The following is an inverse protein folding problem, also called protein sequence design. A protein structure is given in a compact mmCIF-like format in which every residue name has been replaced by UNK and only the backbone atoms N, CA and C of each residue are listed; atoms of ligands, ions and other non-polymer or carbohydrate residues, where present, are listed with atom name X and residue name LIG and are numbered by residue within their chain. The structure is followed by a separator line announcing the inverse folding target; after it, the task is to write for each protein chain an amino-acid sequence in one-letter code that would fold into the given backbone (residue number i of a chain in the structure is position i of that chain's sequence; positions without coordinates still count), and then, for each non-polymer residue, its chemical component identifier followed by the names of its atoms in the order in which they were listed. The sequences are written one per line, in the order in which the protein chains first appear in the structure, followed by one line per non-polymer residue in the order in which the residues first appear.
data_IF_567434342567
#
_entry.id   IF_567434342567
#
_cell.length_a   1.000
_cell.length_b   1.000
_cell.length_c   1.000
_cell.angle_alpha   90.00
_cell.angle_beta   90.00
_cell.angle_gamma   90.00
#
_symmetry.space_group_name_H-M   'P 1'
#
loop_
_entity.id
_entity.type
_entity.pdbx_description
1 polymer ?
#
# COMPACT_ATOMS: atom_id res chain seq x y z
N UNK A 1 -50.10 -2.82 -7.76
CA UNK A 1 -49.69 -4.34 -8.09
C UNK A 1 -48.43 -3.67 -9.16
N UNK A 2 -46.95 -4.09 -8.77
CA UNK A 2 -45.82 -3.93 -9.55
C UNK A 2 -45.12 -2.65 -8.82
N UNK A 3 -44.15 -2.74 -7.72
CA UNK A 3 -43.58 -2.31 -6.57
C UNK A 3 -42.76 -3.13 -6.37
N UNK A 4 -42.16 -3.81 -7.33
CA UNK A 4 -40.60 -4.60 -7.32
C UNK A 4 -40.20 -4.48 -8.26
N UNK A 5 -38.65 -4.71 -7.96
CA UNK A 5 -37.64 -4.11 -9.01
C UNK A 5 -37.19 -2.71 -9.06
N UNK A 6 -37.03 -1.97 -8.08
CA UNK A 6 -35.67 -0.65 -8.45
C UNK A 6 -34.99 -0.96 -6.95
N UNK A 7 -34.67 -2.13 -6.69
CA UNK A 7 -33.51 -2.43 -5.61
C UNK A 7 -32.82 -3.05 -6.32
N UNK A 8 -31.65 -2.25 -6.79
CA UNK A 8 -30.31 -2.78 -7.51
C UNK A 8 -30.61 -4.01 -8.28
N UNK A 9 -30.63 -4.36 -9.28
CA UNK A 9 -30.43 -5.31 -10.03
C UNK A 9 -28.73 -5.29 -10.48
N UNK A 10 -27.68 -4.32 -9.40
CA UNK A 10 -26.24 -4.80 -9.82
C UNK A 10 -26.72 -5.83 -8.65
N UNK A 11 -26.25 -6.87 -9.07
CA UNK A 11 -25.79 -7.98 -8.24
C UNK A 11 -24.78 -7.79 -7.06
N UNK A 12 -24.76 -8.60 -6.08
CA UNK A 12 -23.66 -8.72 -5.09
C UNK A 12 -22.03 -8.65 -5.49
N UNK A 13 -21.57 -7.52 -5.85
CA UNK A 13 -20.33 -7.27 -6.63
C UNK A 13 -19.21 -8.79 -6.58
N UNK A 14 -19.37 -9.20 -4.98
CA UNK A 14 -18.50 -10.12 -4.28
C UNK A 14 -18.65 -11.56 -5.35
N UNK A 15 -19.88 -11.56 -5.79
CA UNK A 15 -20.51 -12.80 -6.16
C UNK A 15 -20.38 -13.30 -8.09
N UNK A 16 -20.15 -12.08 -7.92
CA UNK A 16 -20.01 -11.68 -9.99
C UNK A 16 -17.93 -11.88 -9.94
N UNK A 17 -18.03 -11.32 -8.79
CA UNK A 17 -16.29 -11.59 -8.58
C UNK A 17 -16.22 -12.80 -8.51
N UNK A 18 -16.67 -13.43 -7.51
CA UNK A 18 -15.90 -14.63 -7.36
C UNK A 18 -16.48 -16.13 -8.76
N UNK A 19 -18.01 -15.78 -9.35
CA UNK A 19 -18.19 -16.19 -10.54
C UNK A 19 -17.15 -16.16 -11.65
N UNK A 20 -16.25 -14.88 -12.21
CA UNK A 20 -15.71 -14.56 -13.04
C UNK A 20 -14.31 -15.56 -12.77
N UNK A 21 -13.99 -15.04 -11.11
CA UNK A 21 -12.64 -16.20 -10.75
C UNK A 21 -12.22 -17.50 -11.30
N UNK A 22 -13.81 -17.89 -11.05
CA UNK A 22 -14.08 -19.45 -10.98
C UNK A 22 -14.60 -20.06 -12.30
N UNK A 23 -14.36 -19.20 -13.39
CA UNK A 23 -15.04 -19.12 -14.86
C UNK A 23 -13.97 -19.65 -15.52
N UNK A 24 -13.91 -20.76 -16.77
CA UNK A 24 -13.22 -21.36 -17.82
C UNK A 24 -12.32 -20.09 -18.56
N UNK A 25 -13.78 -19.02 -18.92
CA UNK A 25 -13.49 -18.09 -19.52
C UNK A 25 -13.93 -16.95 -18.88
N UNK A 26 -12.93 -16.04 -18.35
CA UNK A 26 -13.10 -14.71 -16.90
C UNK A 26 -13.85 -13.35 -18.21
N UNK A 27 -13.21 -13.42 -19.02
CA UNK A 27 -13.49 -12.02 -20.09
C UNK A 27 -14.85 -12.41 -20.62
N UNK A 28 -15.27 -13.21 -21.31
CA UNK A 28 -16.64 -13.29 -21.94
C UNK A 28 -17.41 -12.89 -20.85
N UNK A 29 -17.15 -13.85 -19.52
CA UNK A 29 -18.39 -13.57 -18.46
C UNK A 29 -18.65 -12.12 -17.95
N UNK A 30 -17.12 -11.44 -17.32
CA UNK A 30 -16.64 -10.18 -17.35
C UNK A 30 -17.84 -9.17 -18.31
N UNK A 31 -17.41 -9.40 -19.65
CA UNK A 31 -18.01 -8.58 -20.63
C UNK A 31 -19.44 -8.91 -20.57
N UNK A 32 -19.85 -10.31 -20.19
CA UNK A 32 -21.43 -10.05 -20.67
C UNK A 32 -21.80 -9.40 -18.90
N UNK A 33 -21.40 -9.43 -17.98
CA UNK A 33 -21.80 -8.88 -16.28
C UNK A 33 -21.84 -7.36 -16.86
N UNK A 34 -20.93 -6.59 -17.15
CA UNK A 34 -20.84 -5.09 -17.48
C UNK A 34 -21.65 -4.55 -18.62
N UNK A 35 -22.03 -5.33 -19.50
CA UNK A 35 -23.31 -5.20 -20.44
C UNK A 35 -24.38 -4.75 -19.95
N UNK A 36 -24.74 -5.49 -18.89
CA UNK A 36 -26.27 -4.81 -18.41
C UNK A 36 -25.88 -3.26 -18.06
N UNK A 37 -25.16 -3.07 -16.91
CA UNK A 37 -25.30 -1.82 -16.25
C UNK A 37 -24.95 -0.81 -17.22
N UNK A 38 -24.06 -1.25 -18.09
CA UNK A 38 -23.77 0.07 -19.42
C UNK A 38 -25.31 0.45 -20.06
N UNK A 39 -26.01 -0.60 -20.72
CA UNK A 39 -26.82 -0.21 -21.32
C UNK A 39 -28.03 0.26 -20.36
N UNK A 40 -28.20 0.11 -18.93
CA UNK A 40 -29.04 0.56 -18.51
C UNK A 40 -28.75 1.88 -17.87
N UNK A 41 -27.64 2.37 -18.00
CA UNK A 41 -26.91 4.15 -18.24
C UNK A 41 -27.42 4.68 -19.15
N UNK A 42 -27.47 4.16 -20.38
CA UNK A 42 -27.79 4.70 -21.77
C UNK A 42 -28.75 4.92 -21.71
N UNK A 43 -29.72 4.37 -21.44
CA UNK A 43 -31.12 4.13 -21.49
C UNK A 43 -32.13 5.61 -20.57
N UNK A 44 -30.83 5.67 -19.45
CA UNK A 44 -31.13 7.12 -18.23
C UNK A 44 -30.69 7.88 -18.69
N UNK A 45 -29.29 7.66 -19.46
CA UNK A 45 -28.83 9.37 -19.80
C UNK A 45 -29.81 9.69 -21.04
N UNK A 46 -30.65 8.80 -21.92
CA UNK A 46 -31.30 9.80 -23.29
C UNK A 46 -32.84 10.03 -22.45
N UNK A 47 -33.52 9.34 -21.46
CA UNK A 47 -33.97 9.98 -20.00
C UNK A 47 -33.77 11.28 -19.75
N UNK A 48 -32.81 11.48 -19.44
CA UNK A 48 -32.65 12.82 -18.98
C UNK A 48 -31.98 13.40 -19.68
N UNK A 49 -31.80 13.27 -21.07
CA UNK A 49 -31.58 14.99 -22.16
C UNK A 49 -32.94 14.92 -22.69
N UNK A 50 -33.76 14.38 -23.25
CA UNK A 50 -35.14 14.75 -23.24
C UNK A 50 -35.66 15.12 -21.97
N UNK A 51 -35.65 14.93 -21.03
CA UNK A 51 -36.05 15.52 -20.08
C UNK A 51 -35.41 16.92 -20.05
N UNK A 52 -34.04 17.45 -19.75
CA UNK A 52 -33.58 18.59 -20.36
C UNK A 52 -33.99 19.26 -21.45
N UNK A 53 -33.91 18.68 -22.22
CA UNK A 53 -35.12 19.89 -23.51
C UNK A 53 -36.14 20.12 -23.27
N UNK A 54 -37.01 19.23 -22.66
CA UNK A 54 -38.42 19.90 -22.07
C UNK A 54 -38.08 20.61 -20.91
N UNK A 55 -37.48 20.68 -19.99
CA UNK A 55 -37.55 21.69 -18.78
C UNK A 55 -36.79 22.98 -20.03
N UNK A 56 -36.20 23.12 -20.90
CA UNK A 56 -35.71 24.42 -21.59
C UNK A 56 -36.58 25.06 -22.18
N UNK A 57 -37.53 24.06 -23.25
CA UNK A 57 -38.73 24.05 -23.52
C UNK A 57 -39.68 24.85 -23.03
N UNK A 58 -39.75 24.19 -21.64
CA UNK A 58 -40.59 25.06 -20.55
C UNK A 58 -40.51 25.70 -20.15
N UNK A 59 -39.35 26.67 -19.66
CA UNK A 59 -38.85 27.51 -19.27
C UNK A 59 -38.70 28.68 -20.32
N UNK A 60 -38.46 28.73 -21.89
CA UNK A 60 -38.74 29.50 -22.86
C UNK A 60 -40.43 29.80 -22.68
N UNK A 61 -41.55 28.89 -22.64
CA UNK A 61 -42.62 29.51 -22.14
C UNK A 61 -43.05 29.86 -20.84
N UNK A 62 -42.27 29.88 -19.82
CA UNK A 62 -42.49 30.31 -19.15
C UNK A 62 -41.78 31.79 -18.94
N UNK A 63 -41.08 32.13 -19.52
CA UNK A 63 -40.40 33.91 -19.81
C UNK A 63 -41.16 34.58 -20.97
N UNK A 64 -42.05 33.51 -21.85
CA UNK A 64 -42.70 34.63 -22.57
C UNK A 64 -44.13 34.67 -22.03
N UNK A 65 -44.87 33.83 -21.02
CA UNK A 65 -46.19 34.04 -20.15
C UNK A 65 -45.88 35.31 -18.91
N UNK A 66 -44.43 35.28 -18.66
CA UNK A 66 -43.92 36.47 -17.59
C UNK A 66 -44.15 37.70 -18.19
N UNK A 67 -43.00 37.47 -19.54
CA UNK A 67 -43.24 38.68 -20.40
C UNK A 67 -44.53 39.41 -20.54
N UNK A 68 -45.71 38.45 -21.32
CA UNK A 68 -46.91 38.93 -21.57
C UNK A 68 -47.57 39.57 -20.30
N UNK A 69 -47.49 38.90 -19.30
CA UNK A 69 -48.13 39.55 -17.64
C UNK A 69 -47.38 41.04 -17.57
N UNK A 70 -46.72 40.94 -17.78
CA UNK A 70 -45.52 42.41 -17.70
C UNK A 70 -46.49 42.98 -18.57
N UNK A 71 -46.29 42.69 -19.90
CA UNK A 71 -46.91 43.51 -21.45
C UNK A 71 -47.93 44.22 -20.87
N UNK A 72 -49.08 43.18 -20.10
CA UNK A 72 -50.40 43.93 -19.85
C UNK A 72 -50.93 44.16 -18.71
N UNK A 73 -49.57 44.29 -17.63
CA UNK A 73 -49.40 44.90 -16.57
C UNK A 73 -49.20 46.96 -16.98
N UNK A 74 -48.06 47.04 -18.37
CA UNK A 74 -47.62 47.92 -18.29
C UNK A 74 -48.52 48.89 -19.19
N UNK A 75 -48.65 50.30 -19.01
CA UNK A 75 -49.98 50.95 -19.26
C UNK A 75 -49.66 51.31 -21.16
N UNK A 76 -49.26 50.83 -21.77
CA UNK A 76 -49.31 51.14 -23.37
C UNK A 76 -50.25 50.47 -23.80
N UNK A 77 -50.30 49.21 -23.82
CA UNK A 77 -51.87 48.84 -24.37
C UNK A 77 -53.41 48.95 -23.44
N UNK A 78 -53.28 50.34 -22.60
CA UNK A 78 -54.93 50.62 -22.59
C UNK A 78 -55.27 51.43 -23.58
N UNK A 79 -56.44 51.33 -24.17
CA UNK A 79 -57.22 51.64 -25.06
C UNK A 79 -57.50 53.24 -24.63
N UNK A 80 -57.46 54.38 -25.27
CA UNK A 80 -57.77 55.87 -25.23
C UNK A 80 -59.57 55.30 -23.61
N UNK A 81 -60.14 54.55 -24.25
CA UNK A 81 -61.23 54.49 -23.47
C UNK A 81 -61.29 53.89 -21.96
N UNK A 82 -59.81 52.59 -22.23
CA UNK A 82 -59.38 52.37 -20.76
C UNK A 82 -58.95 53.07 -19.89
N UNK A 83 -58.35 54.58 -20.32
CA UNK A 83 -57.64 55.30 -19.13
C UNK A 83 -58.41 56.26 -18.93
N UNK A 84 -59.82 56.54 -19.21
CA UNK A 84 -60.84 57.72 -19.03
C UNK A 84 -61.96 56.55 -18.61
N UNK A 85 -61.89 55.83 -17.86
CA UNK A 85 -63.03 54.93 -17.15
C UNK A 85 -62.18 53.87 -16.42
N UNK A 86 -60.94 53.75 -15.55
CA UNK A 86 -59.98 52.96 -14.86
C UNK A 86 -60.92 52.02 -14.23
N UNK A 87 -61.91 52.18 -13.64
CA UNK A 87 -63.05 50.98 -13.20
C UNK A 87 -64.28 50.35 -14.01
N UNK A 88 -64.00 50.64 -15.31
CA UNK A 88 -64.71 49.46 -16.31
C UNK A 88 -64.67 47.89 -15.76
N UNK A 89 -65.70 47.07 -15.56
CA UNK A 89 -65.73 45.49 -15.77
C UNK A 89 -64.72 45.23 -16.41
N UNK A 90 -64.10 45.36 -18.21
CA UNK A 90 -64.20 44.42 -18.91
C UNK A 90 -62.84 44.46 -18.62
N UNK A 91 -61.97 46.31 -18.19
CA UNK A 91 -60.25 46.29 -18.35
C UNK A 91 -59.60 45.56 -17.26
N UNK A 92 -60.27 45.46 -16.00
CA UNK A 92 -60.14 44.67 -15.23
C UNK A 92 -59.85 42.97 -15.27
N UNK A 93 -61.54 42.50 -16.10
CA UNK A 93 -61.49 41.10 -15.96
C UNK A 93 -60.59 40.98 -17.41
N UNK A 94 -60.03 41.57 -18.32
CA UNK A 94 -59.07 41.63 -19.57
C UNK A 94 -57.73 40.99 -18.48
N UNK A 95 -57.54 41.81 -17.47
CA UNK A 95 -56.27 42.05 -17.20
C UNK A 95 -56.02 40.76 -15.85
N UNK A 96 -56.88 40.46 -15.27
CA UNK A 96 -56.71 39.40 -14.65
C UNK A 96 -57.15 38.03 -15.10
N UNK A 97 -57.64 37.79 -16.08
CA UNK A 97 -57.47 36.64 -16.99
C UNK A 97 -56.36 36.74 -17.76
N UNK A 98 -55.50 37.56 -18.05
CA UNK A 98 -54.38 37.59 -18.78
C UNK A 98 -52.91 36.92 -17.37
N UNK A 99 -53.57 37.79 -16.50
CA UNK A 99 -52.84 37.23 -14.97
C UNK A 99 -52.91 35.64 -14.78
N UNK A 100 -54.29 35.62 -14.76
CA UNK A 100 -54.60 33.97 -14.39
C UNK A 100 -53.89 32.84 -15.00
N UNK A 101 -54.05 32.89 -16.95
CA UNK A 101 -53.61 32.23 -17.70
C UNK A 101 -51.97 32.00 -17.31
N UNK A 102 -51.52 33.32 -17.16
CA UNK A 102 -49.80 32.98 -17.05
C UNK A 102 -49.42 32.73 -15.77
N UNK A 103 -50.34 32.30 -14.66
CA UNK A 103 -50.31 32.06 -13.31
C UNK A 103 -50.72 30.49 -13.56
N UNK A 104 -51.64 30.10 -14.23
CA UNK A 104 -51.49 28.67 -14.72
C UNK A 104 -50.22 27.97 -15.20
N UNK A 105 -50.04 28.73 -16.49
CA UNK A 105 -48.37 28.52 -16.89
C UNK A 105 -47.45 28.46 -16.31
N UNK A 106 -47.40 28.96 -15.07
CA UNK A 106 -46.04 29.23 -14.30
C UNK A 106 -46.39 27.87 -13.47
N UNK A 107 -47.95 27.65 -13.33
CA UNK A 107 -47.40 26.74 -12.20
C UNK A 107 -47.26 25.04 -12.71
N UNK A 108 -47.84 24.64 -13.85
CA UNK A 108 -47.42 24.25 -14.79
C UNK A 108 -46.33 23.45 -15.18
N UNK A 109 -45.69 24.90 -15.41
CA UNK A 109 -43.66 24.61 -15.35
C UNK A 109 -43.53 24.34 -13.76
N UNK A 110 -43.81 24.72 -12.80
CA UNK A 110 -43.26 24.06 -11.67
C UNK A 110 -43.53 22.82 -11.75
N UNK A 111 -44.42 22.17 -11.41
CA UNK A 111 -45.17 21.23 -11.81
C UNK A 111 -44.24 20.11 -12.47
N UNK A 112 -44.01 20.41 -13.62
CA UNK A 112 -42.74 19.70 -14.65
C UNK A 112 -41.47 19.82 -14.58
N UNK A 113 -41.33 21.01 -14.00
CA UNK A 113 -39.77 21.12 -13.24
C UNK A 113 -39.36 19.99 -11.62
N UNK A 114 -40.89 19.99 -11.24
CA UNK A 114 -40.08 18.84 -10.07
C UNK A 114 -40.73 17.19 -10.33
N UNK A 115 -41.05 16.81 -11.20
CA UNK A 115 -41.27 15.89 -11.50
C UNK A 115 -40.07 15.54 -12.46
N UNK A 116 -39.41 16.43 -13.46
CA UNK A 116 -38.17 16.13 -14.03
C UNK A 116 -36.96 16.53 -12.74
N UNK A 117 -37.12 16.89 -11.55
CA UNK A 117 -35.87 16.51 -10.53
C UNK A 117 -36.30 15.15 -10.18
N UNK A 118 -37.21 14.32 -10.03
CA UNK A 118 -37.25 13.20 -9.28
C UNK A 118 -36.63 12.39 -10.10
N UNK A 119 -36.68 12.15 -11.60
CA UNK A 119 -36.36 11.41 -12.56
C UNK A 119 -34.11 12.11 -12.52
N UNK A 120 -33.80 13.40 -12.58
CA UNK A 120 -32.84 13.49 -12.06
C UNK A 120 -31.60 12.97 -11.05
N UNK A 121 -32.45 12.91 -9.97
CA UNK A 121 -32.16 11.91 -8.76
C UNK A 121 -32.14 10.54 -9.03
N UNK A 122 -33.33 9.70 -9.32
CA UNK A 122 -33.22 8.77 -9.47
C UNK A 122 -31.64 8.20 -10.66
N UNK A 123 -31.53 9.14 -11.64
CA UNK A 123 -30.57 8.74 -12.82
C UNK A 123 -29.11 9.07 -11.61
N UNK A 124 -28.61 10.03 -10.99
CA UNK A 124 -27.64 10.14 -10.09
C UNK A 124 -27.53 9.10 -8.86
N UNK A 125 -28.91 8.41 -8.80
CA UNK A 125 -28.13 7.38 -7.87
C UNK A 125 -27.91 6.20 -7.95
N UNK A 126 -28.76 5.95 -9.75
CA UNK A 126 -28.29 4.39 -10.67
C UNK A 126 -26.38 5.01 -11.07
N UNK A 127 -26.40 6.19 -11.20
CA UNK A 127 -25.09 6.38 -11.76
C UNK A 127 -23.86 6.44 -10.69
N UNK A 128 -24.19 6.72 -9.55
CA UNK A 128 -23.50 6.39 -8.30
C UNK A 128 -23.18 5.07 -8.20
N UNK A 129 -24.67 4.13 -8.71
CA UNK A 129 -24.18 2.91 -7.99
C UNK A 129 -23.47 1.85 -9.10
N UNK A 130 -23.72 2.32 -10.55
CA UNK A 130 -22.71 1.96 -11.61
C UNK A 130 -21.51 2.24 -11.30
N UNK A 131 -21.27 2.81 -10.92
CA UNK A 131 -19.71 3.64 -10.56
C UNK A 131 -18.89 2.69 -10.15
N UNK A 132 -19.58 2.88 -8.64
CA UNK A 132 -18.54 2.32 -7.42
C UNK A 132 -18.81 0.02 -8.03
N UNK A 133 -19.98 -0.17 -8.18
CA UNK A 133 -19.83 -1.24 -9.25
C UNK A 133 -18.59 -1.85 -10.31
N UNK A 134 -18.65 -0.75 -11.18
CA UNK A 134 -17.53 -1.03 -11.92
C UNK A 134 -16.22 -0.91 -11.58
N UNK A 135 -15.87 0.33 -10.49
CA UNK A 135 -14.82 0.64 -10.00
C UNK A 135 -14.41 -0.67 -8.52
N UNK A 136 -15.77 -1.14 -7.87
CA UNK A 136 -15.45 -2.51 -6.90
C UNK A 136 -14.61 -3.63 -7.81
N UNK A 137 -15.49 -3.99 -9.32
CA UNK A 137 -15.29 -4.97 -10.17
C UNK A 137 -13.72 -4.60 -11.05
N UNK A 138 -13.31 -3.44 -10.79
CA UNK A 138 -11.98 -3.37 -11.54
C UNK A 138 -10.32 -3.31 -10.24
N UNK A 139 -10.91 -3.27 -8.97
CA UNK A 139 -9.49 -2.88 -8.39
C UNK A 139 -9.91 -4.83 -7.42
N UNK A 140 -10.48 -5.50 -7.93
CA UNK A 140 -10.77 -7.06 -7.29
C UNK A 140 -9.67 -7.46 -7.39
N UNK A 141 -8.75 -7.41 -9.13
CA UNK A 141 -7.55 -8.05 -9.44
C UNK A 141 -7.11 -7.36 -10.37
N UNK A 142 -6.10 -7.49 -10.93
CA UNK A 142 -5.55 -6.82 -12.21
C UNK A 142 -5.78 -7.11 -13.77
N UNK A 143 -6.37 -8.85 -13.92
CA UNK A 143 -6.68 -9.34 -14.89
C UNK A 143 -7.96 -8.45 -15.55
N UNK A 144 -8.83 -8.69 -14.25
CA UNK A 144 -10.79 -7.91 -14.03
C UNK A 144 -10.26 -6.48 -14.42
N UNK A 145 -9.11 -5.80 -13.62
CA UNK A 145 -8.99 -4.41 -13.94
C UNK A 145 -8.31 -3.91 -15.70
N UNK A 146 -7.73 -4.62 -16.16
CA UNK A 146 -7.48 -4.88 -17.67
C UNK A 146 -8.84 -4.75 -18.31
N UNK A 147 -9.37 -5.90 -17.98
CA UNK A 147 -10.73 -6.18 -18.89
C UNK A 147 -11.79 -5.07 -18.59
N UNK A 148 -12.19 -4.32 -17.44
CA UNK A 148 -13.06 -3.00 -17.58
C UNK A 148 -12.59 -2.13 -18.04
N UNK A 149 -10.90 -1.83 -17.44
CA UNK A 149 -10.08 -0.61 -18.45
C UNK A 149 -10.67 -0.54 -20.07
N UNK A 150 -10.38 -1.86 -20.53
CA UNK A 150 -10.55 -2.12 -22.25
C UNK A 150 -11.73 -1.53 -22.75
N UNK A 151 -12.73 -1.97 -21.85
CA UNK A 151 -14.09 -2.46 -21.90
C UNK A 151 -15.00 -0.98 -21.75
N UNK A 152 -14.55 -0.56 -21.36
CA UNK A 152 -15.16 0.92 -20.88
C UNK A 152 -14.54 2.04 -21.77
N UNK A 153 -13.08 1.91 -22.37
CA UNK A 153 -12.71 3.01 -23.59
C UNK A 153 -13.78 2.49 -24.34
N UNK A 154 -13.44 1.05 -24.83
CA UNK A 154 -14.03 1.00 -26.32
C UNK A 154 -15.31 1.06 -26.21
N UNK A 155 -16.51 1.23 -24.79
CA UNK A 155 -17.65 1.59 -25.38
C UNK A 155 -17.87 3.65 -24.79
N UNK A 156 -16.88 3.83 -24.29
CA UNK A 156 -17.06 5.41 -24.28
C UNK A 156 -16.45 6.65 -26.19
N UNK A 157 -15.49 5.31 -26.41
CA UNK A 157 -15.23 5.80 -28.17
C UNK A 157 -16.28 5.41 -29.03
N UNK A 158 -17.54 4.44 -28.85
CA UNK A 158 -18.10 3.95 -29.13
C UNK A 158 -19.67 4.71 -29.33
N UNK A 159 -19.62 5.31 -28.10
CA UNK A 159 -21.08 5.73 -27.62
C UNK A 159 -20.93 7.20 -28.38
N UNK A 160 -21.96 7.57 -29.10
CA UNK A 160 -21.94 9.16 -29.45
C UNK A 160 -22.45 9.93 -28.33
N UNK A 161 -22.44 11.27 -28.36
CA UNK A 161 -22.77 12.06 -27.00
C UNK A 161 -24.47 12.11 -27.41
N UNK A 162 -25.14 11.48 -28.35
CA UNK A 162 -26.64 11.33 -27.77
C UNK A 162 -26.75 9.78 -27.02
N UNK A 163 -26.06 9.51 -26.82
CA UNK A 163 -26.59 7.87 -25.90
C UNK A 163 -25.75 8.07 -24.78
N UNK A 164 -24.70 8.62 -24.19
CA UNK A 164 -24.31 9.09 -23.03
C UNK A 164 -24.16 10.69 -22.99
N UNK A 165 -25.14 11.13 -22.04
CA UNK A 165 -24.83 12.36 -21.58
C UNK A 165 -23.76 12.68 -20.72
N UNK A 166 -23.01 14.26 -20.82
CA UNK A 166 -21.68 14.98 -20.44
C UNK A 166 -20.97 14.13 -18.69
N UNK A 167 -22.45 14.06 -18.33
CA UNK A 167 -21.98 13.67 -16.84
C UNK A 167 -21.79 12.06 -16.50
N UNK A 168 -22.57 11.23 -17.13
CA UNK A 168 -22.03 9.83 -17.81
C UNK A 168 -20.77 9.90 -17.86
N UNK A 169 -20.37 9.74 -19.10
CA UNK A 169 -19.33 10.51 -19.67
C UNK A 169 -18.33 10.28 -18.50
N UNK A 170 -18.16 11.47 -17.95
CA UNK A 170 -17.03 12.18 -17.17
C UNK A 170 -17.35 11.18 -16.28
N UNK A 171 -17.94 10.74 -15.60
CA UNK A 171 -18.06 9.85 -14.28
C UNK A 171 -17.17 8.20 -14.42
N UNK A 172 -17.54 7.98 -15.90
CA UNK A 172 -17.02 6.55 -16.76
C UNK A 172 -15.29 7.16 -16.87
N UNK A 173 -14.96 7.87 -16.74
CA UNK A 173 -13.70 8.13 -17.86
C UNK A 173 -13.20 8.76 -16.71
N UNK A 174 -13.48 9.37 -15.60
CA UNK A 174 -12.71 9.05 -14.05
C UNK A 174 -12.42 7.95 -13.27
N UNK A 175 -13.36 7.32 -13.44
CA UNK A 175 -13.56 5.29 -13.07
C UNK A 175 -12.40 4.96 -14.08
N UNK A 176 -12.12 5.06 -14.75
CA UNK A 176 -11.08 4.78 -16.37
C UNK A 176 -9.45 5.34 -15.66
N UNK A 177 -9.20 6.85 -15.20
CA UNK A 177 -8.28 7.19 -14.73
C UNK A 177 -7.89 6.61 -13.75
N UNK A 178 -8.81 6.15 -12.67
CA UNK A 178 -8.89 5.73 -11.33
C UNK A 178 -7.91 4.27 -11.28
N UNK A 179 -8.82 3.70 -11.95
CA UNK A 179 -8.85 1.92 -12.56
C UNK A 179 -6.80 1.74 -12.92
N UNK A 180 -6.51 3.20 -13.82
CA UNK A 180 -5.43 2.88 -14.47
C UNK A 180 -4.63 3.74 -13.71
N UNK A 181 -4.28 4.72 -12.31
CA UNK A 181 -3.81 4.71 -11.57
C UNK A 181 -3.58 3.19 -10.34
N UNK A 182 -4.59 2.55 -10.46
CA UNK A 182 -4.44 1.39 -9.26
C UNK A 182 -3.48 0.17 -10.62
N UNK A 183 -3.43 0.06 -11.56
CA UNK A 183 -2.80 -0.89 -12.58
C UNK A 183 -1.37 -0.22 -12.10
N UNK A 184 -0.87 1.05 -11.99
CA UNK A 184 0.49 1.68 -12.11
C UNK A 184 0.88 1.09 -11.04
N UNK A 185 0.25 1.48 -9.52
CA UNK A 185 0.64 0.89 -7.94
C UNK A 185 0.57 -0.47 -8.28
N UNK A 186 -0.12 -1.60 -8.38
CA UNK A 186 0.31 -2.78 -8.39
C UNK A 186 1.44 -3.66 -9.47
N UNK A 187 1.78 -2.61 -10.25
CA UNK A 187 2.68 -2.80 -11.09
C UNK A 187 4.22 -2.59 -10.41
N UNK A 188 4.14 -1.93 -9.89
CA UNK A 188 5.47 -0.94 -8.81
C UNK A 188 5.53 -1.71 -7.87
N UNK A 189 4.39 -2.53 -6.80
CA UNK A 189 4.39 -3.27 -5.51
C UNK A 189 5.01 -4.46 -6.03
N UNK A 190 4.92 -5.22 -8.03
CA UNK A 190 4.78 -6.45 -7.95
C UNK A 190 6.82 -6.56 -8.22
N UNK A 191 6.88 -5.19 -9.24
CA UNK A 191 8.65 -4.46 -9.14
C UNK A 191 9.20 -4.78 -7.66
N UNK A 192 8.77 -3.99 -6.91
CA UNK A 192 9.32 -4.26 -5.56
C UNK A 192 9.55 -5.41 -5.00
N UNK A 193 8.79 -6.29 -4.94
CA UNK A 193 8.51 -7.74 -4.16
C UNK A 193 9.69 -8.65 -5.02
N UNK A 194 9.93 -8.20 -6.34
CA UNK A 194 10.83 -9.13 -7.20
C UNK A 194 12.17 -8.58 -6.63
N UNK A 195 12.43 -7.62 -6.00
CA UNK A 195 14.07 -6.33 -6.05
C UNK A 195 14.27 -7.33 -4.38
N UNK A 196 13.05 -6.98 -3.74
CA UNK A 196 13.02 -7.67 -2.00
C UNK A 196 13.59 -9.03 -1.90
N UNK A 197 12.83 -9.99 -3.33
CA UNK A 197 13.59 -11.80 -2.88
C UNK A 197 14.59 -11.58 -3.86
N UNK A 198 15.56 -10.58 -4.24
CA UNK A 198 16.67 -11.21 -5.21
C UNK A 198 17.70 -10.42 -3.82
N UNK A 199 17.28 -9.34 -2.95
CA UNK A 199 17.61 -8.58 -1.98
C UNK A 199 18.05 -9.63 -0.46
N UNK A 200 16.86 -10.37 -0.35
CA UNK A 200 16.85 -11.68 0.81
C UNK A 200 18.20 -12.76 0.37
N UNK A 201 18.02 -12.89 -0.95
CA UNK A 201 18.69 -14.53 -1.87
C UNK A 201 19.97 -13.71 -1.32
N UNK A 202 20.58 -12.92 -2.00
CA UNK A 202 22.25 -12.16 -1.52
C UNK A 202 22.28 -12.36 -0.09
N UNK A 203 21.97 -11.65 1.10
CA UNK A 203 21.59 -11.62 2.19
C UNK A 203 22.06 -12.46 2.92
N UNK A 204 21.11 -13.73 2.08
CA UNK A 204 21.19 -15.24 2.79
C UNK A 204 22.53 -15.88 2.12
N UNK A 205 22.65 -16.06 0.85
CA UNK A 205 24.65 -15.82 0.54
C UNK A 205 25.29 -15.94 1.51
N UNK A 206 25.58 -14.54 1.73
CA UNK A 206 26.28 -13.31 2.52
C UNK A 206 26.58 -14.14 4.06
N UNK A 207 25.14 -14.26 4.48
CA UNK A 207 25.20 -15.09 5.90
C UNK A 207 25.51 -16.18 6.04
N UNK A 208 25.72 -17.32 5.14
CA UNK A 208 25.79 -18.71 4.87
C UNK A 208 27.52 -18.38 4.92
N UNK A 209 28.07 -17.65 4.00
CA UNK A 209 29.61 -17.47 3.99
C UNK A 209 30.19 -17.10 5.14
N UNK A 210 29.52 -16.11 5.67
CA UNK A 210 29.90 -15.43 7.02
C UNK A 210 30.03 -16.45 7.99
N UNK A 211 29.16 -17.21 8.20
CA UNK A 211 28.75 -18.47 9.10
C UNK A 211 29.87 -19.29 9.16
N UNK A 212 30.48 -20.14 7.47
CA UNK A 212 31.28 -21.30 7.62
C UNK A 212 32.44 -20.13 7.72
N UNK A 213 32.92 -18.54 7.13
CA UNK A 213 34.02 -18.80 8.26
C UNK A 213 34.06 -18.21 9.50
N UNK A 214 33.09 -18.15 10.23
CA UNK A 214 32.99 -18.35 12.25
C UNK A 214 33.14 -19.62 12.05
N UNK A 215 32.91 -20.72 11.85
CA UNK A 215 32.93 -21.97 12.06
C UNK A 215 34.50 -22.37 11.93
N UNK A 216 34.96 -21.82 10.72
CA UNK A 216 36.76 -21.96 10.70
C UNK A 216 37.48 -21.25 11.59
N UNK A 217 37.07 -20.12 12.00
CA UNK A 217 37.67 -19.38 12.91
C UNK A 217 37.67 -20.17 14.23
N UNK A 218 36.41 -20.59 14.69
CA UNK A 218 36.68 -21.36 15.87
C UNK A 218 36.81 -22.42 16.16
N UNK A 219 37.07 -23.52 14.91
CA UNK A 219 37.66 -24.65 14.75
C UNK A 219 39.56 -24.26 14.68
N UNK A 220 39.57 -23.28 14.19
CA UNK A 220 41.39 -22.72 14.49
C UNK A 220 41.29 -22.06 16.13
N UNK A 221 40.71 -21.72 16.62
CA UNK A 221 40.70 -21.10 18.09
C UNK A 221 40.91 -22.58 18.98
N UNK A 222 40.21 -23.57 19.21
CA UNK A 222 40.27 -24.64 19.68
C UNK A 222 41.52 -25.55 19.19
N UNK A 223 42.13 -25.25 18.21
CA UNK A 223 43.53 -26.33 17.86
C UNK A 223 44.54 -25.24 18.52
N UNK A 224 44.23 -23.95 18.58
CA UNK A 224 45.66 -23.06 19.23
C UNK A 224 44.79 -23.32 20.72
N UNK A 225 43.87 -23.62 21.22
CA UNK A 225 43.62 -23.82 22.65
C UNK A 225 44.18 -25.21 23.00
N UNK A 226 44.40 -25.79 22.42
CA UNK A 226 44.87 -27.12 22.73
C UNK A 226 46.34 -27.36 22.72
N UNK A 227 47.02 -26.52 21.40
CA UNK A 227 48.58 -26.59 21.37
C UNK A 227 49.18 -25.70 22.73
N UNK A 228 48.39 -24.85 23.16
CA UNK A 228 48.61 -23.97 24.32
C UNK A 228 48.78 -24.74 25.53
N UNK A 229 47.38 -25.39 25.55
CA UNK A 229 47.31 -26.56 26.53
C UNK A 229 48.60 -27.58 26.87
N UNK A 230 49.27 -28.11 25.79
CA UNK A 230 49.94 -29.07 25.38
C UNK A 230 51.52 -28.43 26.23
N UNK A 231 51.67 -27.29 25.26
CA UNK A 231 53.10 -26.25 25.29
C UNK A 231 52.85 -26.16 26.83
N UNK A 232 51.90 -25.93 27.72
CA UNK A 232 51.85 -25.65 29.37
C UNK A 232 52.12 -26.55 29.77
N UNK A 233 51.66 -28.17 29.81
CA UNK A 233 52.17 -29.18 29.85
C UNK A 233 53.81 -29.48 30.14
N UNK A 234 54.62 -29.49 28.68
CA UNK A 234 55.35 -29.19 28.50
C UNK A 234 56.48 -28.40 29.49
N UNK A 235 55.87 -27.23 29.37
CA UNK A 235 56.76 -26.12 30.59
C UNK A 235 56.69 -26.77 31.86
N UNK A 236 55.55 -27.42 32.08
CA UNK A 236 55.32 -28.07 33.85
C UNK A 236 56.93 -28.85 33.68
N UNK A 237 56.63 -29.83 33.19
CA UNK A 237 57.90 -31.09 32.77
C UNK A 237 59.26 -30.59 32.86
N UNK A 238 59.80 -29.33 32.36
CA UNK A 238 60.76 -28.78 32.01
C UNK A 238 61.03 -28.51 33.49
N UNK A 239 60.11 -27.18 34.03
CA UNK A 239 60.33 -26.58 35.05
C UNK A 239 60.13 -27.71 36.37
N UNK A 240 59.53 -29.33 36.80
CA UNK A 240 59.93 -29.67 37.25
C UNK A 240 61.13 -30.64 37.00
N UNK A 241 61.75 -30.86 35.97
CA UNK A 241 63.20 -31.30 35.75
C UNK A 241 64.10 -30.16 36.12
N UNK A 242 64.41 -29.28 35.85
CA UNK A 242 65.29 -28.50 36.70
C UNK A 242 65.28 -27.90 37.92
N UNK A 243 63.92 -28.19 38.60
CA UNK A 243 63.92 -28.09 40.25
C UNK A 243 64.73 -29.63 40.64
N UNK A 244 64.68 -31.10 39.94
CA UNK A 244 64.96 -31.95 40.12
C UNK A 244 66.73 -31.85 40.37
N UNK A 245 67.16 -31.33 39.31
CA UNK A 245 68.40 -31.15 39.00
C UNK A 245 69.75 -30.10 39.39
N UNK A 246 68.54 -28.99 40.21
CA UNK A 246 69.06 -28.33 40.90
C UNK A 246 69.11 -28.49 42.52
N UNK A 247 68.38 -29.75 42.70
CA UNK A 247 68.46 -30.50 44.25
C UNK A 247 69.66 -31.46 44.53
N UNK A 248 69.85 -32.17 42.91
CA UNK A 248 71.61 -33.05 42.52
C UNK A 248 72.47 -32.03 42.77
N UNK A 249 72.25 -31.01 42.05
CA UNK A 249 73.74 -29.89 42.33
C UNK A 249 74.17 -29.58 43.51
N UNK A 250 72.82 -29.28 44.16
CA UNK A 250 73.14 -28.87 45.92
C UNK A 250 73.74 -30.09 46.70
N UNK A 251 73.02 -31.15 46.33
CA UNK A 251 73.46 -32.33 47.15
C UNK A 251 75.27 -32.69 47.02
N UNK A 252 75.58 -32.53 45.33
CA UNK A 252 77.29 -32.87 45.25
C UNK A 252 77.78 -31.64 45.21
N UNK A 253 77.28 -30.65 45.56
CA UNK A 253 78.17 -29.41 45.88
C UNK A 253 78.54 -29.62 47.18
N UNK A 254 77.55 -29.75 48.33
CA UNK A 254 77.10 -30.19 49.89
C UNK A 254 78.63 -31.56 49.85
N UNK A 255 78.42 -32.17 49.44
CA UNK A 255 79.12 -33.48 49.09
C UNK A 255 80.91 -33.11 48.70
N UNK A 256 80.99 -32.16 47.46
CA UNK A 256 82.45 -32.10 47.63
C UNK A 256 83.20 -31.15 48.41
N UNK A 257 82.10 -30.14 49.38
CA UNK A 257 82.64 -29.75 50.25
C UNK A 257 83.04 -31.03 51.53
N UNK A 258 82.26 -31.25 51.92
CA UNK A 258 82.25 -32.26 53.19
C UNK A 258 83.82 -32.96 52.57
N UNK A 259 83.92 -33.52 51.63
CA UNK A 259 85.50 -34.52 51.28
C UNK A 259 86.70 -33.21 50.92
N UNK A 260 86.11 -31.81 50.55
CA UNK A 260 87.14 -31.06 51.02
C UNK A 260 87.75 -30.93 52.45
N UNK A 261 87.03 -30.72 53.35
CA UNK A 261 86.67 -30.57 55.00
C UNK A 261 87.97 -31.95 55.48
N UNK A 262 87.39 -32.69 55.33
CA UNK A 262 88.03 -33.78 55.36
C UNK A 262 89.53 -34.10 54.69
N UNK A 263 89.88 -33.88 53.92
CA UNK A 263 90.95 -33.91 53.30
C UNK A 263 91.60 -32.70 53.99
N UNK A 264 91.01 -31.42 54.56
CA UNK A 264 92.04 -30.09 55.28
C UNK A 264 92.10 -30.56 56.46
N UNK A 265 91.56 -31.21 57.35
CA UNK A 265 91.40 -31.87 58.44
C UNK A 265 93.06 -32.69 58.58
N UNK A 266 92.78 -34.03 57.70
CA UNK A 266 93.68 -34.96 57.48
C UNK A 266 95.07 -33.88 57.35
N UNK A 267 95.28 -33.19 56.44
CA UNK A 267 96.50 -32.23 56.54
C UNK A 267 96.78 -31.71 57.87
N UNK A 268 96.13 -31.14 58.23
CA UNK A 268 96.02 -30.31 59.52
C UNK A 268 97.10 -31.00 60.48
N UNK A 269 96.08 -33.11 60.54
CA UNK A 269 96.81 -33.51 61.79
C UNK A 269 98.00 -34.11 61.56
N UNK A 270 98.16 -34.60 59.96
CA UNK A 270 99.86 -34.45 59.69
C UNK A 270 100.79 -33.91 59.98
N UNK A 271 100.53 -32.19 59.74
CA UNK A 271 101.24 -31.47 60.20
C UNK A 271 101.06 -30.93 61.38
N UNK A 272 100.32 -31.28 62.27
CA UNK A 272 100.87 -31.46 63.37
C UNK A 272 101.65 -32.59 64.66
N UNK A 273 101.32 -34.18 63.73
CA UNK A 273 102.13 -34.81 64.16
C UNK A 273 104.06 -34.64 63.75
N UNK A 274 103.93 -34.19 62.63
CA UNK A 274 105.60 -33.46 61.84
C UNK A 274 105.73 -32.55 63.01
N UNK A 275 105.03 -31.41 63.65
CA UNK A 275 105.44 -30.83 64.52
C UNK A 275 105.79 -31.23 65.61
N UNK A 276 105.01 -32.18 66.31
CA UNK A 276 105.26 -32.89 67.55
C UNK A 276 106.54 -33.92 67.31
N UNK A 277 107.11 -34.88 66.45
CA UNK A 277 107.99 -35.00 65.72
C UNK A 277 109.13 -34.41 66.18
N UNK A 278 108.90 -32.72 64.90
CA UNK A 278 110.23 -32.25 64.80
C UNK A 278 110.37 -31.49 66.33
N UNK A 279 109.27 -31.60 67.33
CA UNK A 279 110.04 -30.99 68.78
C UNK A 279 110.55 -31.90 69.58
N UNK A 280 110.29 -33.10 69.82
CA UNK A 280 110.68 -34.45 70.70
C UNK A 280 112.21 -34.66 69.49
N UNK A 281 112.36 -34.54 68.38
CA UNK A 281 113.79 -34.30 67.97
C UNK A 281 114.77 -33.30 68.14
N UNK A 282 114.07 -32.35 68.35
CA UNK A 282 115.21 -31.00 68.91
C UNK A 282 115.03 -30.81 70.09
N UNK A 283 114.64 -31.32 70.80
CA UNK A 283 115.02 -31.79 72.51
C UNK A 283 116.04 -32.71 73.61
N UNK A 284 116.57 -32.93 72.03
CA UNK A 284 117.72 -34.41 72.37
C UNK A 284 119.40 -33.72 71.57
#
# INVERSE_FOLDING_TARGET
MKEKNRKSDLENTNEIIERVFNSENPEILLEKELNNPFENLKEQSKKLIDIRQKVEDTLIEANLAKENVVIAGTKEEKSFLERINPLSKSSTEISLDKIQGATYDLSRVVVNITENQTIFWDYLKLLSEITKFLFNLGIANTASNNIVVRYLEKKLANASKEELDNLAREEIENVVERLKKQQEIESKYENLKIEMRKEVSSNREIINDLSNEISSISNLLESLKKDNENKNLEIKKIKEEIEFLKEDEEEVDDTRSMKFLYISLGISIITLIIVIITFFLKLK
#
